data_IF_112271012035
#
_entry.id   IF_112271012035
#
_cell.length_a   1.000
_cell.length_b   1.000
_cell.length_c   1.000
_cell.angle_alpha   90.00
_cell.angle_beta   90.00
_cell.angle_gamma   90.00
#
_symmetry.space_group_name_H-M   'P 1'
#
loop_
_entity.id
_entity.type
_entity.pdbx_description
1 polymer ?
#
# COMPACT_ATOMS: atom_id res chain seq x y z
N UNK A 1 -19.06 3.13 3.66
CA UNK A 1 -19.95 3.68 2.49
C UNK A 1 -19.81 5.58 2.52
N UNK A 2 -19.89 5.63 0.92
CA UNK A 2 -19.57 6.91 0.86
C UNK A 2 -20.70 8.14 0.96
N UNK A 3 -20.22 9.29 1.33
CA UNK A 3 -21.18 9.96 1.91
C UNK A 3 -22.69 10.62 0.55
N UNK A 4 -23.76 11.06 1.24
CA UNK A 4 -24.30 10.63 -0.50
C UNK A 4 -24.72 11.34 -1.18
N UNK A 5 -23.79 13.08 -0.42
CA UNK A 5 -23.39 14.12 -1.82
C UNK A 5 -22.56 13.80 -2.70
N UNK A 6 -21.13 12.65 -2.10
CA UNK A 6 -20.17 12.27 -2.77
C UNK A 6 -21.27 11.48 -4.17
N UNK A 7 -22.03 10.68 -3.87
CA UNK A 7 -22.57 10.21 -4.81
C UNK A 7 -23.41 10.51 -5.78
N UNK A 8 -24.38 11.80 -5.52
CA UNK A 8 -25.09 12.55 -6.21
C UNK A 8 -23.78 13.27 -7.33
N UNK A 9 -22.99 13.67 -6.94
CA UNK A 9 -22.19 14.06 -7.72
C UNK A 9 -21.56 13.94 -8.73
N UNK A 10 -20.93 12.42 -8.22
CA UNK A 10 -20.54 11.78 -9.16
C UNK A 10 -21.70 10.75 -9.97
N UNK A 11 -22.70 11.19 -9.85
CA UNK A 11 -23.85 10.30 -10.80
C UNK A 11 -24.56 11.55 -11.50
N UNK A 12 -24.58 12.90 -11.59
CA UNK A 12 -24.32 13.96 -12.35
C UNK A 12 -22.98 13.94 -13.26
N UNK A 13 -21.67 13.90 -12.83
CA UNK A 13 -21.10 13.52 -13.56
C UNK A 13 -21.11 12.58 -14.97
N UNK A 14 -21.59 11.72 -14.36
CA UNK A 14 -21.91 10.63 -15.47
C UNK A 14 -22.77 11.42 -17.07
N UNK A 15 -23.70 12.01 -16.59
CA UNK A 15 -24.10 12.65 -18.16
C UNK A 15 -23.63 13.86 -18.30
N UNK A 16 -23.37 14.68 -18.19
CA UNK A 16 -22.89 15.84 -18.18
C UNK A 16 -21.46 16.54 -16.95
N UNK A 17 -20.69 16.46 -17.49
CA UNK A 17 -19.62 17.06 -16.33
C UNK A 17 -19.38 18.05 -16.66
N UNK A 18 -20.02 18.91 -15.54
CA UNK A 18 -19.74 20.63 -15.55
C UNK A 18 -20.02 21.32 -16.60
N UNK A 19 -20.77 21.01 -17.24
CA UNK A 19 -20.94 21.73 -18.96
C UNK A 19 -20.49 21.39 -19.84
N UNK A 20 -19.88 20.22 -19.66
CA UNK A 20 -18.50 19.83 -21.04
C UNK A 20 -19.39 19.11 -22.22
N UNK A 21 -20.61 18.35 -21.57
CA UNK A 21 -21.34 17.70 -23.23
C UNK A 21 -20.87 16.73 -22.88
N UNK A 22 -20.13 15.87 -21.83
CA UNK A 22 -19.52 14.93 -22.23
C UNK A 22 -19.98 14.20 -20.57
N UNK A 23 -19.88 12.87 -20.75
CA UNK A 23 -19.69 11.88 -19.24
C UNK A 23 -18.05 12.75 -19.18
N UNK A 24 -17.54 12.34 -17.86
CA UNK A 24 -16.66 12.24 -17.02
C UNK A 24 -15.79 10.89 -17.31
N UNK A 25 -17.29 9.51 -17.76
CA UNK A 25 -16.44 8.44 -18.07
C UNK A 25 -15.84 8.18 -19.60
N UNK A 26 -16.42 9.35 -20.60
CA UNK A 26 -16.16 9.39 -22.11
C UNK A 26 -14.56 10.13 -22.07
N UNK A 27 -14.25 11.15 -21.30
CA UNK A 27 -13.15 11.81 -21.22
C UNK A 27 -11.65 11.45 -21.66
N UNK A 28 -11.40 11.65 -23.02
CA UNK A 28 -9.76 11.19 -22.63
C UNK A 28 -9.10 11.72 -21.70
N UNK A 29 -7.66 11.17 -21.18
CA UNK A 29 -6.97 10.98 -19.83
C UNK A 29 -5.94 12.61 -20.73
N UNK A 30 -6.39 12.71 -21.90
CA UNK A 30 -4.99 13.72 -22.18
C UNK A 30 -6.23 15.72 -22.57
N UNK A 31 -7.55 15.47 -22.01
CA UNK A 31 -8.35 16.39 -21.84
C UNK A 31 -7.95 17.15 -20.66
N UNK A 32 -8.28 18.72 -20.86
CA UNK A 32 -7.83 19.90 -19.74
C UNK A 32 -8.66 19.37 -18.53
N UNK A 33 -9.84 18.75 -19.18
CA UNK A 33 -11.14 18.53 -17.89
C UNK A 33 -10.41 17.55 -17.15
N UNK A 34 -9.90 16.25 -17.26
CA UNK A 34 -9.16 15.17 -16.88
C UNK A 34 -8.16 15.90 -15.94
N UNK A 35 -7.01 16.17 -17.10
CA UNK A 35 -6.08 17.21 -16.17
C UNK A 35 -6.62 17.74 -15.01
N UNK A 36 -7.20 18.67 -14.90
CA UNK A 36 -7.86 19.47 -13.78
C UNK A 36 -8.35 18.52 -13.03
N UNK A 37 -8.84 17.67 -12.87
CA UNK A 37 -9.46 16.19 -11.86
C UNK A 37 -8.72 15.57 -11.52
N UNK A 38 -7.67 15.50 -12.12
CA UNK A 38 -6.25 14.73 -11.52
C UNK A 38 -5.65 15.47 -11.06
N UNK A 39 -4.77 16.73 -11.30
CA UNK A 39 -4.51 17.73 -10.40
C UNK A 39 -5.13 17.71 -8.95
N UNK A 40 -6.55 18.39 -8.79
CA UNK A 40 -7.41 18.54 -8.10
C UNK A 40 -7.46 16.91 -7.05
N UNK A 41 -7.20 15.90 -7.21
CA UNK A 41 -7.02 14.46 -6.39
C UNK A 41 -5.54 14.57 -5.93
N UNK A 42 -4.57 14.74 -6.72
CA UNK A 42 -3.50 14.86 -6.22
C UNK A 42 -3.19 15.67 -5.17
N UNK A 43 -3.69 17.23 -5.33
CA UNK A 43 -3.59 17.79 -4.59
C UNK A 43 -3.88 17.62 -3.00
N UNK A 44 -5.78 17.32 -3.22
CA UNK A 44 -6.23 17.06 -1.74
C UNK A 44 -5.71 15.53 -1.20
N UNK A 45 -5.26 14.24 -2.38
CA UNK A 45 -4.56 13.87 -1.35
C UNK A 45 -3.13 14.13 -0.67
N UNK A 46 -2.33 14.80 -1.55
CA UNK A 46 -1.36 15.51 -0.47
C UNK A 46 -1.24 16.68 0.44
N UNK A 47 -2.53 17.37 0.68
CA UNK A 47 -2.82 18.07 1.80
C UNK A 47 -3.59 17.10 2.75
N UNK A 48 -4.64 15.78 2.78
CA UNK A 48 -5.37 15.32 3.72
C UNK A 48 -4.54 14.28 4.51
N UNK A 49 -3.36 13.62 3.30
CA UNK A 49 -2.56 12.46 3.68
C UNK A 49 -0.59 13.19 4.49
N UNK A 50 -0.72 14.76 4.38
CA UNK A 50 0.36 15.66 4.86
C UNK A 50 1.66 15.11 4.13
N UNK A 51 1.01 14.78 3.18
CA UNK A 51 2.42 14.10 1.74
C UNK A 51 3.67 15.62 1.82
N UNK A 52 4.59 15.15 2.09
CA UNK A 52 6.15 16.45 2.12
C UNK A 52 6.09 16.46 0.00
N UNK A 53 6.71 18.18 0.28
CA UNK A 53 6.42 18.31 -1.41
C UNK A 53 7.84 17.53 -2.00
N UNK A 54 8.75 16.74 -1.86
CA UNK A 54 10.07 16.03 -1.86
C UNK A 54 9.23 14.52 -2.62
N UNK A 55 7.95 14.01 -1.78
CA UNK A 55 7.40 12.79 -2.84
C UNK A 55 6.57 12.97 -3.58
N UNK A 56 6.83 12.42 -4.42
CA UNK A 56 5.62 12.34 -5.68
C UNK A 56 4.57 11.24 -5.49
N UNK A 57 3.10 11.68 -5.95
CA UNK A 57 1.87 10.68 -5.33
C UNK A 57 1.99 10.03 -6.93
N UNK A 58 1.79 8.82 -7.26
CA UNK A 58 1.64 8.13 -8.22
C UNK A 58 0.95 7.14 -8.32
N UNK A 59 0.09 7.34 -9.21
CA UNK A 59 -1.44 6.39 -9.13
C UNK A 59 -1.37 5.28 -10.49
N UNK A 60 -1.43 3.64 -9.72
CA UNK A 60 -0.79 2.83 -10.18
C UNK A 60 -1.54 1.62 -10.80
N UNK A 61 -2.34 0.98 -11.70
CA UNK A 61 -2.55 -0.05 -12.09
C UNK A 61 -2.18 -1.54 -11.16
N UNK A 62 -3.63 -2.53 -11.08
CA UNK A 62 -2.85 -3.56 -10.92
C UNK A 62 -3.60 -4.19 -9.50
N UNK A 63 -3.65 -3.34 -8.45
CA UNK A 63 -4.41 -3.04 -6.87
C UNK A 63 -3.12 -3.26 -6.12
N UNK A 64 -3.17 -3.98 -5.14
CA UNK A 64 -2.54 -4.40 -3.80
C UNK A 64 -2.27 -5.79 -4.45
N UNK A 65 -2.61 -6.50 -5.08
CA UNK A 65 -1.85 -8.01 -5.46
C UNK A 65 -0.53 -7.80 -6.36
N UNK A 66 -0.76 -6.67 -7.48
CA UNK A 66 0.45 -6.50 -8.23
C UNK A 66 1.66 -5.70 -7.32
N UNK A 67 1.27 -5.26 -6.75
CA UNK A 67 1.99 -4.15 -5.74
C UNK A 67 2.88 -5.63 -4.72
N UNK A 68 2.08 -6.34 -4.35
CA UNK A 68 3.25 -7.70 -3.85
C UNK A 68 4.27 -7.91 -4.70
N UNK A 69 4.03 -7.83 -6.02
CA UNK A 69 5.09 -8.32 -7.76
C UNK A 69 6.27 -7.02 -7.25
N UNK A 70 5.39 -5.87 -7.25
CA UNK A 70 6.43 -4.63 -7.63
C UNK A 70 7.12 -4.27 -6.40
N UNK A 71 6.75 -4.41 -5.22
CA UNK A 71 7.91 -4.37 -4.03
C UNK A 71 8.88 -5.17 -4.05
N UNK A 72 9.01 -6.60 -4.51
CA UNK A 72 10.25 -7.06 -4.57
C UNK A 72 11.18 -6.79 -6.04
N UNK A 73 10.36 -6.56 -7.06
CA UNK A 73 11.09 -6.11 -8.27
C UNK A 73 11.71 -4.63 -8.07
N UNK A 74 11.23 -3.89 -7.46
CA UNK A 74 11.93 -2.54 -7.01
C UNK A 74 12.99 -2.34 -5.71
N UNK A 75 12.64 -3.04 -4.61
CA UNK A 75 13.06 -3.11 -3.72
C UNK A 75 14.36 -4.26 -3.07
N UNK A 76 14.16 -5.32 -3.90
CA UNK A 76 15.06 -6.29 -3.69
C UNK A 76 16.57 -6.46 -4.15
N UNK A 77 16.95 -5.21 -3.46
CA UNK A 77 18.64 -5.02 -4.12
C UNK A 77 19.59 -6.02 -3.44
N UNK A 78 19.78 -6.49 -2.49
CA UNK A 78 20.26 -7.98 -1.70
C UNK A 78 20.09 -9.30 -2.36
N UNK A 79 18.65 -9.36 -3.15
CA UNK A 79 18.38 -10.35 -3.49
C UNK A 79 18.02 -11.28 -2.16
N UNK A 80 17.34 -10.84 -0.86
CA UNK A 80 17.19 -10.93 0.44
C UNK A 80 16.00 -10.06 0.73
N UNK A 81 15.01 -10.79 1.37
CA UNK A 81 13.71 -10.47 2.31
C UNK A 81 13.22 -11.05 3.42
N UNK A 82 12.86 -10.06 4.37
CA UNK A 82 12.13 -10.77 5.39
C UNK A 82 10.68 -10.35 5.71
N UNK A 83 9.90 -11.60 5.79
CA UNK A 83 8.36 -11.56 6.44
C UNK A 83 7.57 -12.13 7.25
N UNK A 84 6.95 -11.02 7.88
CA UNK A 84 5.76 -11.27 8.79
C UNK A 84 4.65 -11.89 8.07
N UNK A 85 4.15 -13.07 8.37
CA UNK A 85 3.04 -13.46 7.88
C UNK A 85 1.70 -13.40 9.11
N UNK A 86 0.80 -12.35 9.24
CA UNK A 86 -0.25 -12.37 10.11
C UNK A 86 -1.38 -12.22 9.04
N UNK A 87 -1.98 -13.00 8.50
CA UNK A 87 -2.88 -13.28 7.45
C UNK A 87 -2.81 -13.66 5.84
N UNK A 88 -4.08 -13.50 5.38
CA UNK A 88 -4.27 -14.22 3.71
C UNK A 88 -3.59 -13.47 3.23
N UNK A 89 -3.24 -12.27 2.82
CA UNK A 89 -2.79 -11.04 2.01
C UNK A 89 -1.42 -11.17 2.22
N UNK A 90 -0.48 -11.10 3.59
CA UNK A 90 0.45 -11.15 4.37
C UNK A 90 0.92 -12.42 3.04
N UNK A 91 0.25 -13.44 3.27
CA UNK A 91 0.98 -14.86 3.06
C UNK A 91 1.02 -14.71 1.38
N UNK A 92 -0.22 -14.21 0.56
CA UNK A 92 0.12 -14.05 -0.60
C UNK A 92 1.29 -12.99 -1.17
N UNK A 93 1.59 -12.26 -0.68
CA UNK A 93 2.97 -11.25 -0.64
C UNK A 93 3.98 -12.20 -0.50
N UNK A 94 4.06 -12.80 0.54
CA UNK A 94 5.21 -13.91 1.18
C UNK A 94 5.40 -14.81 -0.02
N UNK A 95 4.19 -15.13 -0.66
CA UNK A 95 3.99 -16.42 -1.96
C UNK A 95 4.62 -15.62 -3.31
N UNK A 96 4.18 -14.40 -3.66
CA UNK A 96 4.58 -13.40 -4.77
C UNK A 96 5.84 -13.39 -4.56
N UNK A 97 6.80 -12.43 -3.27
CA UNK A 97 8.09 -12.11 -3.38
C UNK A 97 8.68 -13.97 -3.36
N UNK A 98 8.75 -14.61 -3.23
CA UNK A 98 9.42 -16.00 -3.16
C UNK A 98 10.04 -15.83 -4.62
N UNK A 99 9.36 -15.68 -5.73
CA UNK A 99 9.58 -15.80 -6.90
C UNK A 99 10.97 -15.30 -7.20
N UNK A 100 11.43 -13.71 -6.60
CA UNK A 100 12.31 -13.03 -7.09
C UNK A 100 13.46 -13.48 -6.02
N UNK A 101 13.89 -14.19 -4.92
CA UNK A 101 14.93 -13.96 -4.71
C UNK A 101 14.51 -14.83 -3.02
N UNK A 102 15.75 -14.93 -2.17
CA UNK A 102 15.91 -15.66 -0.91
C UNK A 102 15.03 -14.48 -0.09
N UNK A 103 13.61 -15.19 0.24
CA UNK A 103 12.77 -14.54 0.99
C UNK A 103 12.30 -15.58 2.25
N UNK A 104 12.78 -15.37 3.53
CA UNK A 104 12.84 -15.29 4.75
C UNK A 104 11.42 -15.27 5.33
N UNK A 105 10.28 -16.33 6.00
CA UNK A 105 9.79 -16.01 7.34
C UNK A 105 10.26 -16.04 8.34
N UNK A 106 9.89 -14.93 9.11
CA UNK A 106 10.40 -14.40 10.05
C UNK A 106 9.69 -14.95 11.22
N UNK A 107 8.28 -14.86 11.35
CA UNK A 107 6.99 -15.52 12.14
C UNK A 107 5.91 -15.27 11.53
N UNK A 108 5.05 -16.25 12.20
CA UNK A 108 3.46 -16.31 11.28
C UNK A 108 2.73 -16.45 12.53
N UNK A 109 1.77 -16.10 12.46
CA UNK A 109 0.28 -16.73 13.52
C UNK A 109 -0.72 -16.94 12.92
N UNK A 110 -0.38 -18.45 11.57
CA UNK A 110 -1.06 -19.29 10.65
C UNK A 110 -1.34 -20.40 11.92
N UNK A 111 -0.66 -21.05 12.98
CA UNK A 111 -0.70 -21.46 13.67
C UNK A 111 -1.98 -21.39 14.58
N UNK A 112 -2.73 -20.16 15.33
CA UNK A 112 -3.47 -19.67 15.67
C UNK A 112 -4.41 -19.11 14.91
N UNK A 113 -4.62 -19.43 13.52
CA UNK A 113 -5.69 -19.44 12.18
C UNK A 113 -5.66 -17.51 12.07
N UNK A 114 -4.56 -16.91 12.88
CA UNK A 114 -4.19 -15.27 12.36
C UNK A 114 -4.97 -14.14 13.39
N UNK A 115 -4.64 -14.90 15.27
CA UNK A 115 -5.55 -14.24 15.88
C UNK A 115 -4.57 -13.70 16.69
N UNK A 116 -3.35 -13.23 16.14
CA UNK A 116 -2.64 -12.85 17.14
C UNK A 116 -1.39 -12.30 16.47
N UNK A 117 -0.27 -11.05 16.74
CA UNK A 117 0.57 -10.40 16.08
C UNK A 117 1.95 -10.94 16.63
N UNK A 118 2.54 -12.07 16.25
CA UNK A 118 3.78 -12.54 16.74
C UNK A 118 4.89 -11.11 17.30
N UNK A 119 4.98 -11.68 17.95
CA UNK A 119 6.28 -11.14 18.48
C UNK A 119 7.78 -10.98 18.27
N UNK A 120 8.57 -10.02 17.72
CA UNK A 120 9.80 -10.22 17.29
C UNK A 120 10.73 -9.27 17.27
N UNK A 121 11.82 -9.40 18.04
CA UNK A 121 13.16 -8.73 18.42
C UNK A 121 14.05 -8.19 17.23
N UNK A 122 14.83 -7.39 17.44
CA UNK A 122 15.84 -7.20 16.22
C UNK A 122 16.39 -8.14 15.61
N UNK A 123 16.99 -8.86 16.69
CA UNK A 123 18.33 -10.41 15.87
C UNK A 123 17.19 -10.93 14.96
N UNK A 124 15.83 -11.28 15.10
CA UNK A 124 15.24 -12.15 14.25
C UNK A 124 15.24 -11.81 12.62
N UNK A 125 15.64 -10.54 12.67
CA UNK A 125 15.88 -9.81 11.21
C UNK A 125 17.21 -10.46 10.85
N UNK A 126 17.30 -10.13 9.34
CA UNK A 126 18.74 -10.81 8.41
C UNK A 126 19.02 -9.47 8.49
N UNK A 127 20.68 -8.97 8.82
CA UNK A 127 20.79 -7.53 8.66
C UNK A 127 21.41 -7.32 7.70
N UNK A 128 21.38 -8.19 6.44
CA UNK A 128 21.78 -7.85 5.03
C UNK A 128 20.41 -8.06 4.27
N UNK A 129 18.84 -8.28 4.59
CA UNK A 129 17.66 -8.35 4.23
C UNK A 129 17.55 -6.43 3.50
N UNK A 130 16.93 -6.97 2.32
CA UNK A 130 16.59 -5.53 1.08
C UNK A 130 15.97 -4.85 2.19
N UNK A 131 14.74 -5.33 2.44
CA UNK A 131 13.46 -4.86 3.41
C UNK A 131 13.11 -5.67 4.17
N UNK A 132 12.15 -5.29 5.13
CA UNK A 132 11.24 -6.17 5.68
C UNK A 132 9.76 -6.10 5.63
N UNK A 133 8.93 -6.86 5.35
CA UNK A 133 7.27 -6.78 4.96
C UNK A 133 6.38 -7.04 5.78
N UNK A 134 5.49 -6.15 6.92
CA UNK A 134 4.32 -6.49 7.50
C UNK A 134 3.13 -6.11 6.42
N UNK A 135 1.69 -6.58 7.36
CA UNK A 135 0.27 -6.37 6.44
C UNK A 135 0.03 -5.32 7.68
N UNK A 136 0.11 -4.46 7.74
CA UNK A 136 -0.76 -3.44 9.06
C UNK A 136 -1.58 -3.77 9.20
N UNK A 137 -2.69 -4.06 8.60
CA UNK A 137 -4.02 -4.05 8.97
C UNK A 137 -4.56 -5.60 7.67
N UNK A 138 -5.09 -6.09 8.62
CA UNK A 138 -5.72 -7.56 7.87
C UNK A 138 -7.03 -7.65 8.44
N UNK A 139 -7.76 -7.53 7.17
CA UNK A 139 -9.19 -7.09 7.46
C UNK A 139 -9.84 -8.23 7.98
N UNK A 140 -9.51 -9.38 6.77
CA UNK A 140 -10.40 -10.75 7.20
C UNK A 140 -10.29 -11.49 8.66
N UNK A 141 -9.91 -10.90 9.60
CA UNK A 141 -9.12 -11.36 10.94
C UNK A 141 -9.16 -10.44 11.85
N UNK A 142 -9.41 -8.85 11.47
CA UNK A 142 -9.80 -8.10 12.25
C UNK A 142 -8.51 -7.81 13.02
N UNK A 143 -6.94 -8.34 12.52
CA UNK A 143 -6.10 -8.18 13.17
C UNK A 143 -5.27 -6.77 12.65
N UNK A 144 -4.48 -5.68 13.71
CA UNK A 144 -3.96 -4.80 12.98
C UNK A 144 -3.10 -4.69 13.96
N UNK A 145 -1.96 -4.14 13.39
CA UNK A 145 -0.43 -4.25 13.83
C UNK A 145 -0.77 -2.12 14.54
N UNK A 146 -0.53 -2.28 16.24
CA UNK A 146 -0.56 -0.58 16.70
C UNK A 146 0.87 -0.17 16.78
N UNK A 147 2.11 -1.13 16.74
CA UNK A 147 2.80 -0.85 16.70
C UNK A 147 4.03 -1.72 15.40
N UNK A 148 4.70 -1.13 14.57
CA UNK A 148 5.63 -1.69 14.05
C UNK A 148 6.97 -2.58 15.02
N UNK A 149 7.12 -3.50 14.15
CA UNK A 149 8.05 -4.21 14.75
C UNK A 149 9.83 -3.35 14.76
N UNK A 150 10.56 -3.43 15.90
CA UNK A 150 11.59 -2.71 16.23
C UNK A 150 12.81 -3.67 14.91
N UNK A 151 13.09 -2.76 14.38
CA UNK A 151 14.03 -2.79 12.93
C UNK A 151 15.60 -2.42 13.62
N UNK A 152 16.03 -1.80 14.69
CA UNK A 152 16.85 -1.14 14.96
C UNK A 152 18.19 -1.49 14.93
N UNK A 153 19.00 -3.04 14.54
CA UNK A 153 19.70 -3.77 13.95
C UNK A 153 19.26 -3.23 12.48
N UNK A 154 18.35 -3.42 11.90
CA UNK A 154 18.81 -3.34 10.24
C UNK A 154 19.20 -1.49 9.85
N UNK A 155 20.04 -1.55 9.09
CA UNK A 155 20.03 -0.18 8.58
C UNK A 155 19.28 0.35 7.54
N UNK A 156 18.31 0.97 8.39
CA UNK A 156 17.08 1.72 7.35
C UNK A 156 17.56 3.05 7.18
N UNK A 157 18.36 3.18 5.80
CA UNK A 157 18.33 4.62 5.37
C UNK A 157 17.39 5.26 4.39
N UNK A 158 16.75 5.91 5.74
CA UNK A 158 15.22 6.48 5.58
C UNK A 158 14.01 5.88 5.87
N UNK A 159 13.39 6.24 7.27
CA UNK A 159 12.21 5.72 7.24
C UNK A 159 11.20 6.46 6.24
N UNK A 160 10.74 5.72 5.15
CA UNK A 160 9.93 5.94 4.39
C UNK A 160 8.52 5.83 5.47
N UNK A 161 8.16 6.78 6.67
CA UNK A 161 6.93 6.82 7.19
C UNK A 161 5.76 7.31 6.18
N UNK A 162 5.27 5.94 5.32
CA UNK A 162 4.14 6.43 4.99
C UNK A 162 2.93 6.36 6.21
N UNK A 163 2.69 6.86 6.95
CA UNK A 163 1.96 6.98 7.73
C UNK A 163 -0.32 6.98 7.46
N UNK A 164 -0.13 6.06 7.24
CA UNK A 164 -1.43 5.53 7.13
C UNK A 164 -2.22 5.72 5.90
N UNK A 165 -2.34 4.86 5.44
CA UNK A 165 -3.34 4.57 4.21
C UNK A 165 -4.25 2.83 5.12
N UNK A 166 -5.38 3.40 5.93
CA UNK A 166 -5.96 2.50 6.54
C UNK A 166 -7.55 2.26 5.71
N UNK A 167 -7.35 1.17 4.97
CA UNK A 167 -9.04 1.04 4.44
C UNK A 167 -9.88 0.54 5.64
#
# INVERSE_FOLDING_TARGET
MLPLEVLQEAGASITDYQGSGMSVMEMSHRSKWYDAINDECLSLVRELMHVPNEYRIILVQGGASTQFEAVPLNLLKTGKADYIVTGNFAKKAYKEAQKYGDIRLVASSEDKKFTYIPKTCPSDFRPDASYVHITENNTIFGLKYNTLPDLSLIHISEPTRLRRISY
#
